data_IF_085752195868
#
_entry.id   IF_085752195868
#
_cell.length_a   1.000
_cell.length_b   1.000
_cell.length_c   1.000
_cell.angle_alpha   90.00
_cell.angle_beta   90.00
_cell.angle_gamma   90.00
#
_symmetry.space_group_name_H-M   'P 1'
#
loop_
_entity.id
_entity.type
_entity.pdbx_description
1 polymer ?
#
# COMPACT_ATOMS: atom_id res chain seq x y z
N UNK A 1 46.54 -35.29 -41.03
CA UNK A 1 44.92 -34.59 -40.69
C UNK A 1 45.55 -34.07 -39.41
N UNK A 2 45.31 -32.72 -39.93
CA UNK A 2 45.61 -31.48 -38.45
C UNK A 2 44.38 -31.22 -38.21
N UNK A 3 44.10 -30.58 -37.64
CA UNK A 3 43.13 -30.22 -36.87
C UNK A 3 43.91 -29.05 -35.09
N UNK A 4 44.43 -28.01 -35.18
CA UNK A 4 44.85 -27.22 -33.75
C UNK A 4 43.91 -26.32 -33.24
N UNK A 5 44.08 -26.83 -31.86
CA UNK A 5 43.19 -25.94 -30.60
C UNK A 5 43.41 -24.68 -30.52
N UNK A 6 42.92 -23.55 -31.06
CA UNK A 6 43.39 -22.44 -30.79
C UNK A 6 42.46 -20.80 -30.34
N UNK A 7 42.33 -20.97 -28.94
CA UNK A 7 41.92 -20.51 -28.16
C UNK A 7 42.18 -19.30 -27.88
N UNK A 8 41.63 -18.07 -28.45
CA UNK A 8 42.24 -16.76 -28.49
C UNK A 8 41.80 -15.65 -26.96
N UNK A 9 42.78 -15.24 -26.54
CA UNK A 9 42.88 -14.53 -25.02
C UNK A 9 42.34 -13.19 -25.94
N UNK A 10 41.03 -12.80 -24.98
CA UNK A 10 40.91 -11.47 -24.86
C UNK A 10 41.23 -10.34 -23.82
N UNK A 11 41.82 -9.52 -24.11
CA UNK A 11 42.53 -8.46 -23.31
C UNK A 11 41.75 -7.17 -23.13
N UNK A 12 41.33 -6.94 -21.67
CA UNK A 12 40.40 -6.02 -21.56
C UNK A 12 41.85 -4.55 -21.32
N UNK A 13 41.27 -3.90 -22.54
CA UNK A 13 42.43 -2.18 -22.11
C UNK A 13 41.50 -1.30 -21.86
N UNK A 14 42.31 -1.17 -20.33
CA UNK A 14 41.49 0.49 -19.97
C UNK A 14 42.24 1.09 -20.08
N UNK A 15 41.38 2.82 -20.69
CA UNK A 15 42.30 3.72 -20.55
C UNK A 15 42.34 4.81 -19.18
N UNK A 16 43.44 5.08 -18.63
CA UNK A 16 43.47 6.44 -17.48
C UNK A 16 43.42 7.58 -18.08
N UNK A 17 42.25 8.10 -17.09
CA UNK A 17 42.51 9.30 -16.37
C UNK A 17 42.95 10.60 -17.60
N UNK A 18 41.43 11.66 -17.22
CA UNK A 18 41.72 12.88 -17.31
C UNK A 18 40.84 13.67 -16.23
N UNK A 19 41.60 14.63 -15.59
CA UNK A 19 41.20 16.25 -15.03
C UNK A 19 40.43 15.87 -14.58
N UNK A 20 40.37 16.14 -12.50
CA UNK A 20 39.73 17.10 -11.43
C UNK A 20 39.30 18.24 -12.35
N UNK A 21 37.88 18.84 -12.37
CA UNK A 21 37.79 20.35 -12.11
C UNK A 21 36.96 20.59 -10.58
N UNK A 22 37.14 20.94 -9.88
CA UNK A 22 36.44 21.66 -8.84
C UNK A 22 35.46 22.53 -9.29
N UNK A 23 34.14 22.44 -8.52
CA UNK A 23 33.03 23.36 -8.77
C UNK A 23 32.61 24.34 -8.00
N UNK A 24 32.78 25.95 -8.51
CA UNK A 24 32.98 27.03 -7.86
C UNK A 24 32.15 27.08 -6.20
N UNK A 25 32.48 27.95 -5.27
CA UNK A 25 31.52 27.96 -4.09
C UNK A 25 30.08 28.66 -4.23
N UNK A 26 29.23 28.31 -3.55
CA UNK A 26 27.90 28.88 -3.85
C UNK A 26 27.90 30.31 -3.01
N UNK A 27 26.98 31.32 -3.81
CA UNK A 27 27.11 32.35 -2.62
C UNK A 27 26.14 31.99 -1.40
N UNK A 28 26.99 33.11 -0.63
CA UNK A 28 26.54 33.14 1.38
C UNK A 28 24.99 33.98 1.21
N UNK A 29 23.87 33.20 1.56
CA UNK A 29 22.58 33.46 2.19
C UNK A 29 23.07 34.49 3.64
N UNK A 30 22.73 35.81 3.37
CA UNK A 30 22.81 36.62 4.78
C UNK A 30 21.67 36.09 5.11
N UNK A 31 21.00 35.42 6.09
CA UNK A 31 19.94 35.39 6.80
C UNK A 31 19.67 36.40 8.15
N UNK A 32 18.38 37.12 7.72
CA UNK A 32 18.24 38.68 8.45
C UNK A 32 17.68 38.20 10.22
N UNK A 33 18.08 38.98 11.21
CA UNK A 33 18.04 38.11 12.34
C UNK A 33 16.89 38.17 12.65
N UNK A 34 16.50 37.22 13.56
CA UNK A 34 15.72 37.51 14.68
C UNK A 34 15.62 38.98 15.48
N UNK A 35 14.33 39.73 15.35
CA UNK A 35 13.45 40.42 16.00
C UNK A 35 12.22 39.83 16.89
N UNK A 36 12.20 39.28 17.90
CA UNK A 36 11.40 39.64 19.18
C UNK A 36 11.90 40.95 20.03
N UNK A 37 11.17 41.28 20.82
CA UNK A 37 10.01 40.78 21.68
C UNK A 37 8.96 41.95 21.83
N UNK A 38 7.95 41.55 21.81
CA UNK A 38 6.51 42.84 22.74
C UNK A 38 5.51 42.38 23.35
N UNK A 39 5.67 41.50 24.80
CA UNK A 39 4.69 41.62 25.37
C UNK A 39 3.99 43.19 26.13
N UNK A 40 2.72 42.52 26.87
CA UNK A 40 1.99 44.07 26.89
C UNK A 40 -0.02 43.68 26.65
N UNK A 41 -0.69 43.20 27.03
CA UNK A 41 -1.42 43.08 28.56
C UNK A 41 -3.13 42.62 28.09
N UNK A 42 -3.25 41.54 29.00
CA UNK A 42 -3.70 42.45 30.63
C UNK A 42 -5.32 42.27 29.91
N UNK A 43 -5.77 40.99 30.30
CA UNK A 43 -7.60 41.39 30.35
C UNK A 43 -8.75 39.97 30.71
N UNK A 44 -8.90 40.26 32.01
CA UNK A 44 -9.19 38.91 32.56
C UNK A 44 -11.23 40.00 32.16
N UNK A 45 -12.16 39.20 31.41
CA UNK A 45 -13.43 39.63 31.58
C UNK A 45 -14.25 38.62 32.24
N UNK A 46 -14.98 38.37 33.41
CA UNK A 46 -16.31 37.99 34.01
C UNK A 46 -16.87 37.72 32.82
N UNK A 47 -17.68 36.32 32.41
CA UNK A 47 -18.44 36.28 32.08
C UNK A 47 -19.86 35.66 32.92
N UNK A 48 -20.98 36.51 32.92
CA UNK A 48 -22.60 36.49 33.56
C UNK A 48 -22.89 34.90 33.07
N UNK A 49 -23.38 34.19 33.60
CA UNK A 49 -24.43 33.50 33.49
C UNK A 49 -25.26 33.93 33.28
N UNK A 50 -26.63 33.18 32.34
CA UNK A 50 -27.74 33.36 31.96
C UNK A 50 -28.51 32.35 31.63
N UNK A 51 -29.45 31.99 32.35
CA UNK A 51 -30.43 31.05 32.43
C UNK A 51 -31.51 30.28 31.05
N UNK A 52 -31.06 29.00 31.03
CA UNK A 52 -31.98 28.30 29.67
C UNK A 52 -33.58 29.03 29.71
N UNK A 53 -33.94 28.65 28.48
CA UNK A 53 -35.45 29.12 28.58
C UNK A 53 -35.85 27.75 28.15
N UNK A 54 -36.88 27.56 28.84
CA UNK A 54 -37.95 26.59 28.56
C UNK A 54 -38.95 26.62 27.47
N UNK A 55 -39.01 25.35 26.44
CA UNK A 55 -40.51 25.50 25.83
C UNK A 55 -41.08 24.54 26.57
N UNK A 56 -42.75 24.32 26.27
CA UNK A 56 -44.14 23.24 26.94
C UNK A 56 -44.53 22.59 26.17
N UNK A 57 -44.71 21.30 26.75
CA UNK A 57 -45.73 20.76 26.64
C UNK A 57 -46.52 19.65 27.29
N UNK A 58 -47.72 19.63 28.16
CA UNK A 58 -47.71 18.46 29.22
C UNK A 58 -48.78 17.22 28.57
N UNK A 59 -48.09 16.34 29.43
CA UNK A 59 -49.46 15.72 29.33
C UNK A 59 -49.56 15.14 30.93
N UNK A 60 -50.90 14.70 32.01
CA UNK A 60 -51.24 14.50 33.23
C UNK A 60 -50.79 12.90 33.18
N UNK A 61 -49.75 12.79 34.02
CA UNK A 61 -49.90 10.97 34.57
C UNK A 61 -51.29 11.03 35.57
N UNK A 62 -51.58 9.99 35.91
CA UNK A 62 -52.52 9.21 36.80
C UNK A 62 -51.27 9.27 38.33
N UNK A 63 -51.90 9.64 39.39
CA UNK A 63 -51.05 8.33 40.46
C UNK A 63 -51.32 7.33 40.35
N UNK A 64 -50.14 6.49 40.44
CA UNK A 64 -50.18 5.40 41.11
C UNK A 64 -49.27 5.45 42.34
N UNK A 65 -50.04 4.80 43.29
CA UNK A 65 -49.25 4.61 44.77
C UNK A 65 -47.77 3.70 44.90
N UNK A 66 -47.02 4.62 45.12
CA UNK A 66 -45.95 4.12 45.06
C UNK A 66 -45.87 2.86 46.36
N UNK A 67 -46.52 1.37 46.34
CA UNK A 67 -45.78 0.38 47.12
C UNK A 67 -44.69 -0.23 46.59
N UNK A 68 -43.74 -0.32 47.34
CA UNK A 68 -42.44 -0.66 46.87
C UNK A 68 -41.87 -1.94 46.89
N UNK A 69 -41.11 -1.98 45.71
CA UNK A 69 -40.22 -2.81 45.43
C UNK A 69 -39.12 -2.04 44.89
N UNK A 70 -37.80 -2.23 44.82
CA UNK A 70 -36.43 -2.18 44.65
C UNK A 70 -36.22 -2.86 42.83
N UNK A 71 -35.23 -2.59 42.43
CA UNK A 71 -34.83 -2.89 41.21
C UNK A 71 -35.45 -2.66 39.69
N UNK A 72 -35.89 -1.10 39.13
CA UNK A 72 -35.71 -1.06 37.83
C UNK A 72 -35.32 -0.19 37.00
N UNK A 73 -33.59 0.12 36.78
CA UNK A 73 -32.76 1.04 36.07
C UNK A 73 -32.84 0.30 34.72
N UNK A 74 -34.64 1.13 33.80
CA UNK A 74 -34.09 0.52 32.56
C UNK A 74 -33.23 1.51 31.43
N UNK A 75 -31.82 1.05 31.71
CA UNK A 75 -30.64 1.03 31.06
C UNK A 75 -30.80 0.86 29.65
N UNK A 76 -31.71 1.41 28.93
CA UNK A 76 -31.46 1.02 27.12
C UNK A 76 -30.74 1.24 27.08
N UNK A 77 -29.67 0.45 27.07
CA UNK A 77 -28.59 -0.09 26.76
C UNK A 77 -28.50 -1.26 25.36
N UNK A 78 -28.20 -0.80 24.10
CA UNK A 78 -27.85 -1.78 23.26
C UNK A 78 -26.75 -2.16 23.28
N UNK A 79 -26.82 -3.31 24.00
CA UNK A 79 -25.67 -4.41 24.22
C UNK A 79 -25.27 -4.90 22.51
N UNK A 80 -24.59 -4.90 21.31
CA UNK A 80 -23.78 -5.99 20.99
C UNK A 80 -23.62 -7.10 21.74
N UNK A 81 -24.24 -8.17 21.21
CA UNK A 81 -23.81 -9.21 21.67
C UNK A 81 -23.02 -9.88 20.87
N UNK A 82 -21.71 -9.60 20.57
CA UNK A 82 -20.43 -10.25 20.40
C UNK A 82 -20.53 -11.95 20.50
N UNK A 83 -21.34 -12.49 21.27
CA UNK A 83 -21.53 -13.86 21.67
C UNK A 83 -22.33 -14.48 20.79
N UNK A 84 -23.06 -14.35 20.21
CA UNK A 84 -23.89 -14.72 18.69
C UNK A 84 -23.07 -15.71 18.14
N UNK A 85 -22.79 -16.92 18.12
CA UNK A 85 -21.73 -17.78 17.97
C UNK A 85 -23.22 -18.10 16.38
N UNK A 86 -22.59 -17.46 15.62
CA UNK A 86 -23.14 -17.63 13.76
C UNK A 86 -22.73 -19.35 14.02
N UNK A 87 -23.72 -20.37 13.98
CA UNK A 87 -23.59 -22.03 13.95
C UNK A 87 -23.90 -21.35 12.33
N UNK A 88 -23.30 -21.07 11.32
CA UNK A 88 -23.90 -21.31 9.87
C UNK A 88 -22.98 -21.78 9.12
N UNK A 89 -22.72 -22.90 8.99
CA UNK A 89 -22.20 -24.12 8.03
C UNK A 89 -22.31 -23.02 6.18
N UNK A 90 -23.68 -22.51 6.22
CA UNK A 90 -24.14 -22.22 4.99
C UNK A 90 -23.38 -21.06 4.54
N UNK A 91 -22.48 -20.52 4.95
CA UNK A 91 -21.69 -19.47 4.07
C UNK A 91 -20.88 -20.51 3.10
N UNK A 92 -20.89 -20.25 1.49
CA UNK A 92 -20.34 -21.12 0.94
C UNK A 92 -18.79 -21.00 1.32
N UNK A 93 -18.09 -22.09 0.86
CA UNK A 93 -16.62 -22.47 1.29
C UNK A 93 -15.93 -21.36 -0.03
N UNK A 94 -16.39 -20.85 -0.68
CA UNK A 94 -15.89 -20.06 -1.71
C UNK A 94 -16.69 -18.98 -1.58
N UNK A 95 -16.36 -17.40 -1.32
CA UNK A 95 -16.78 -16.14 -1.52
C UNK A 95 -15.76 -16.14 -3.36
N UNK A 96 -16.88 -16.59 -3.99
CA UNK A 96 -16.70 -16.00 -5.16
C UNK A 96 -16.48 -14.78 -5.48
N UNK A 97 -15.57 -14.69 -6.37
CA UNK A 97 -13.66 -13.44 -6.19
C UNK A 97 -15.15 -12.29 -5.99
N UNK A 98 -14.95 -11.46 -4.60
CA UNK A 98 -15.60 -10.89 -4.33
C UNK A 98 -15.47 -9.49 -5.05
N UNK A 99 -13.87 -9.26 -5.67
CA UNK A 99 -13.13 -8.25 -6.05
C UNK A 99 -13.25 -8.18 -7.88
N UNK A 100 -13.58 -9.32 -8.46
CA UNK A 100 -13.77 -9.40 -9.82
C UNK A 100 -14.18 -8.21 -10.54
N UNK A 101 -15.26 -7.91 -10.05
CA UNK A 101 -16.20 -6.81 -10.90
C UNK A 101 -14.65 -5.42 -10.77
N UNK A 102 -14.09 -5.28 -9.76
CA UNK A 102 -12.54 -4.21 -9.67
C UNK A 102 -11.61 -4.65 -11.33
N UNK A 103 -11.13 -3.17 -11.50
CA UNK A 103 -10.01 -3.14 -12.28
C UNK A 103 -8.71 -3.67 -11.32
N UNK A 104 -8.94 -2.49 -10.18
CA UNK A 104 -7.90 -2.73 -9.64
C UNK A 104 -7.99 -3.62 -7.77
N UNK A 105 -7.18 -4.67 -8.04
CA UNK A 105 -7.72 -5.69 -6.45
C UNK A 105 -6.52 -5.73 -5.92
N UNK A 106 -6.97 -6.24 -4.24
CA UNK A 106 -6.20 -6.09 -3.69
C UNK A 106 -6.01 -7.69 -2.73
N UNK A 107 -5.06 -8.26 -1.83
CA UNK A 107 -5.11 -9.43 -1.36
C UNK A 107 -3.60 -9.82 -0.95
N UNK A 108 -3.14 -10.09 -0.03
CA UNK A 108 -1.98 -10.53 0.90
C UNK A 108 -1.65 -12.47 0.72
N UNK A 109 -0.81 -12.62 0.46
CA UNK A 109 0.39 -13.69 0.46
C UNK A 109 -0.22 -14.92 -0.36
N UNK A 110 0.27 -15.78 -0.17
CA UNK A 110 -0.08 -16.97 -1.76
C UNK A 110 -1.67 -17.47 -1.32
N UNK A 111 -2.65 -17.15 -0.17
CA UNK A 111 -3.40 -17.47 -0.39
C UNK A 111 -4.32 -16.15 -0.94
N UNK A 112 -3.91 -15.17 -0.94
CA UNK A 112 -4.84 -13.99 -1.81
C UNK A 112 -4.18 -13.99 -3.28
N UNK A 113 -2.71 -14.50 -3.37
CA UNK A 113 -2.51 -14.96 -5.21
C UNK A 113 -3.45 -15.97 -5.63
N UNK A 114 -3.87 -17.11 -5.42
CA UNK A 114 -4.74 -17.83 -5.30
C UNK A 114 -6.27 -17.22 -5.90
N UNK A 115 -6.19 -16.47 -4.98
CA UNK A 115 -7.83 -15.70 -4.98
C UNK A 115 -7.75 -14.56 -5.89
N UNK A 116 -6.68 -14.35 -6.29
CA UNK A 116 -6.54 -13.33 -7.53
C UNK A 116 -6.09 -13.63 -8.59
N UNK A 117 -5.62 -14.93 -8.69
CA UNK A 117 -5.05 -15.84 -9.70
C UNK A 117 -5.58 -14.92 -11.28
N UNK A 118 -6.66 -15.10 -11.18
CA UNK A 118 -7.39 -14.69 -13.04
C UNK A 118 -6.96 -13.34 -13.62
N UNK A 119 -5.81 -12.58 -12.63
CA UNK A 119 -6.07 -11.20 -13.11
C UNK A 119 -5.39 -11.39 -14.56
N UNK A 120 -5.42 -10.45 -15.61
CA UNK A 120 -4.54 -10.32 -16.41
C UNK A 120 -2.84 -9.36 -16.28
N UNK A 121 -3.03 -8.75 -15.35
CA UNK A 121 -1.72 -8.25 -14.33
C UNK A 121 -1.27 -8.61 -12.65
N UNK A 122 -0.72 -9.75 -12.39
CA UNK A 122 -0.39 -9.53 -11.26
C UNK A 122 0.57 -8.85 -11.02
N UNK A 123 0.61 -8.00 -9.59
CA UNK A 123 1.83 -7.42 -9.17
C UNK A 123 2.28 -8.23 -7.66
N UNK A 124 2.89 -8.51 -7.58
CA UNK A 124 3.75 -9.09 -6.27
C UNK A 124 4.42 -8.07 -5.23
N UNK A 125 3.90 -7.96 -4.52
CA UNK A 125 4.58 -6.64 -3.65
C UNK A 125 5.24 -6.90 -2.86
N UNK A 126 6.59 -6.92 -2.45
CA UNK A 126 7.48 -7.28 -1.51
C UNK A 126 8.11 -5.79 -1.22
N UNK A 127 8.43 -5.02 -0.58
CA UNK A 127 9.27 -4.53 -0.35
C UNK A 127 11.00 -4.59 0.72
N UNK A 128 10.69 -5.56 1.16
CA UNK A 128 12.05 -6.29 1.52
C UNK A 128 12.20 -7.58 1.62
N UNK A 129 12.43 -7.92 0.55
CA UNK A 129 12.48 -9.53 0.31
C UNK A 129 13.99 -10.18 0.83
N UNK A 130 13.32 -11.47 1.08
CA UNK A 130 13.74 -12.43 1.61
C UNK A 130 14.71 -12.85 0.38
N UNK A 131 16.05 -13.62 0.07
CA UNK A 131 16.73 -13.61 -1.05
C UNK A 131 16.44 -15.38 -1.57
N UNK A 132 15.59 -14.88 -2.81
CA UNK A 132 15.39 -16.57 -3.38
C UNK A 132 13.48 -16.18 -2.69
N UNK A 133 13.12 -15.66 -2.08
CA UNK A 133 11.59 -15.80 -1.83
C UNK A 133 10.73 -15.22 -2.92
N UNK A 134 9.97 -15.96 -3.74
CA UNK A 134 9.18 -15.69 -4.29
C UNK A 134 7.89 -16.64 -3.90
N UNK A 135 7.00 -16.43 -4.58
CA UNK A 135 5.36 -17.13 -4.23
C UNK A 135 5.98 -18.13 -5.45
N UNK A 136 4.98 -19.76 -4.94
CA UNK A 136 4.68 -20.41 -6.20
C UNK A 136 3.44 -19.50 -7.23
N UNK A 137 4.00 -19.75 -8.33
CA UNK A 137 3.13 -19.26 -9.84
C UNK A 137 1.99 -20.37 -9.75
N UNK A 138 2.33 -21.30 -9.81
CA UNK A 138 1.87 -22.37 -10.48
C UNK A 138 0.16 -22.31 -10.50
N UNK A 139 0.14 -21.98 -9.55
CA UNK A 139 -1.73 -21.64 -9.78
C UNK A 139 -2.18 -20.40 -10.66
N UNK A 140 -1.55 -19.65 -10.80
CA UNK A 140 -1.25 -18.21 -11.50
C UNK A 140 -1.85 -18.51 -13.32
N UNK A 141 -2.68 -17.42 -13.73
CA UNK A 141 -3.03 -17.78 -15.14
C UNK A 141 -1.74 -18.20 -15.98
N UNK A 142 -1.62 -18.89 -16.78
CA UNK A 142 -0.62 -18.76 -17.97
C UNK A 142 -0.54 -17.62 -18.94
N UNK A 143 -1.78 -16.99 -18.99
CA UNK A 143 -2.06 -15.69 -19.78
C UNK A 143 -2.18 -14.62 -19.01
N UNK A 144 -1.50 -14.25 -17.78
CA UNK A 144 -1.32 -13.46 -16.51
C UNK A 144 0.13 -12.78 -16.51
N UNK A 145 0.37 -11.62 -16.69
CA UNK A 145 1.83 -11.02 -16.49
C UNK A 145 1.77 -10.80 -15.41
N UNK A 146 3.35 -11.26 -14.87
CA UNK A 146 3.63 -10.90 -13.38
C UNK A 146 4.56 -9.87 -13.08
N UNK A 147 4.74 -9.02 -11.88
CA UNK A 147 5.40 -7.95 -12.29
C UNK A 147 5.96 -7.97 -10.38
N UNK A 148 6.87 -7.37 -10.42
CA UNK A 148 7.23 -7.26 -8.84
C UNK A 148 6.87 -6.13 -8.26
N UNK A 149 6.44 -5.29 -7.58
CA UNK A 149 6.15 -3.84 -6.71
C UNK A 149 7.58 -3.72 -5.65
N UNK A 150 7.40 -2.34 -5.49
CA UNK A 150 7.93 -2.07 -4.62
C UNK A 150 8.00 -0.48 -4.12
N UNK A 151 7.99 -0.03 -3.14
CA UNK A 151 8.08 1.44 -2.85
C UNK A 151 8.71 2.19 -3.67
N UNK A 152 9.79 1.64 -3.76
CA UNK A 152 11.40 2.17 -4.80
C UNK A 152 10.74 2.12 -6.36
N UNK A 153 9.61 1.48 -7.16
CA UNK A 153 9.26 1.33 -8.28
C UNK A 153 7.84 2.27 -9.00
N UNK A 154 7.12 2.34 -7.54
CA UNK A 154 6.02 2.87 -7.49
C UNK A 154 5.56 3.43 -8.75
N UNK A 155 5.95 4.71 -9.34
CA UNK A 155 5.70 4.93 -10.72
C UNK A 155 5.91 4.83 -11.81
N UNK A 156 7.29 3.63 -11.67
CA UNK A 156 7.87 2.60 -12.63
C UNK A 156 6.37 1.37 -13.21
N UNK A 157 6.02 0.93 -12.24
CA UNK A 157 5.05 -0.27 -12.08
C UNK A 157 3.89 0.38 -12.56
N UNK A 158 3.28 1.14 -12.52
CA UNK A 158 1.90 2.00 -12.71
C UNK A 158 2.32 2.43 -13.86
N UNK A 159 3.84 3.08 -14.49
CA UNK A 159 3.56 3.36 -15.99
C UNK A 159 3.83 2.26 -17.01
N UNK A 160 4.17 0.83 -16.37
CA UNK A 160 4.02 -0.40 -17.28
C UNK A 160 3.01 -0.61 -17.11
N UNK A 161 2.17 -1.27 -16.37
CA UNK A 161 0.96 -1.11 -16.18
C UNK A 161 0.11 -0.58 -17.30
N UNK A 162 0.30 0.94 -16.98
CA UNK A 162 -0.80 1.66 -18.48
C UNK A 162 -0.20 1.15 -19.60
N UNK A 163 1.22 1.09 -20.32
CA UNK A 163 1.75 1.09 -21.28
C UNK A 163 0.73 -0.38 -21.62
N UNK A 164 0.97 -1.63 -20.99
CA UNK A 164 0.57 -3.06 -21.00
C UNK A 164 -1.05 -2.59 -21.32
N UNK A 165 -1.78 -1.94 -20.75
CA UNK A 165 -3.01 -1.69 -21.17
C UNK A 165 -3.16 -1.41 -22.11
N UNK A 166 -2.57 -0.31 -23.33
CA UNK A 166 -2.21 0.14 -24.11
C UNK A 166 -2.04 -0.87 -25.25
N UNK A 167 -1.09 -1.80 -24.90
CA UNK A 167 -0.48 -2.37 -25.95
C UNK A 167 -1.92 -3.98 -26.13
N UNK A 168 -2.36 -4.17 -25.00
CA UNK A 168 -3.09 -5.34 -25.18
C UNK A 168 -4.50 -4.38 -26.07
N UNK A 169 -4.65 -3.33 -26.02
CA UNK A 169 -6.38 -2.92 -26.45
C UNK A 169 -7.45 -2.86 -25.82
N UNK A 170 -6.99 -3.43 -24.43
CA UNK A 170 -8.50 -3.63 -24.03
C UNK A 170 -8.35 -2.93 -22.05
N UNK A 171 -9.01 -3.01 -21.76
CA UNK A 171 -9.05 -2.78 -20.15
C UNK A 171 -8.53 -4.24 -19.39
N UNK A 172 -7.10 -4.27 -19.06
CA UNK A 172 -6.97 -4.91 -17.87
C UNK A 172 -7.39 -5.20 -16.15
N UNK A 173 -7.67 -6.09 -16.51
CA UNK A 173 -7.77 -6.54 -14.54
C UNK A 173 -6.02 -6.60 -13.77
N UNK A 174 -6.17 -5.69 -12.68
CA UNK A 174 -5.02 -5.91 -11.89
C UNK A 174 -5.20 -6.46 -10.82
N UNK A 175 -3.92 -7.16 -10.49
CA UNK A 175 -4.13 -7.58 -8.83
C UNK A 175 -2.91 -7.29 -8.21
N UNK A 176 -2.58 -6.73 -7.14
CA UNK A 176 -1.83 -6.32 -6.86
C UNK A 176 -1.36 -7.25 -5.11
N UNK A 177 -0.90 -8.08 -4.86
CA UNK A 177 -1.11 -8.60 -3.49
C UNK A 177 0.82 -8.99 -3.26
N UNK A 178 0.46 -7.92 -1.88
CA UNK A 178 1.45 -7.99 -0.79
C UNK A 178 1.90 -9.48 -0.22
N UNK A 179 3.05 -9.45 -0.36
CA UNK A 179 3.73 -10.97 -0.11
C UNK A 179 3.50 -10.98 1.18
N UNK A 180 3.97 -10.66 2.16
CA UNK A 180 3.35 -10.48 3.86
C UNK A 180 4.63 -10.95 4.13
N UNK A 181 4.33 -11.34 5.90
CA UNK A 181 5.21 -12.38 6.85
C UNK A 181 4.74 -13.27 7.33
N UNK A 182 5.15 -14.40 6.86
CA UNK A 182 4.96 -15.92 7.24
C UNK A 182 3.30 -15.72 6.64
N UNK A 183 3.23 -15.23 5.16
CA UNK A 183 1.75 -14.95 4.81
C UNK A 183 1.05 -14.36 5.37
N UNK A 184 1.32 -13.78 6.78
CA UNK A 184 0.45 -12.63 7.23
C UNK A 184 0.63 -11.21 6.80
N UNK A 185 -0.26 -10.26 7.77
CA UNK A 185 0.08 -9.07 7.60
C UNK A 185 1.86 -8.90 7.19
N UNK A 186 2.09 -7.73 6.63
CA UNK A 186 3.00 -6.59 6.37
C UNK A 186 2.87 -5.23 6.62
N UNK A 187 2.94 -4.51 7.09
CA UNK A 187 2.49 -3.05 7.14
C UNK A 187 3.20 -2.39 6.15
N UNK A 188 4.72 -2.78 5.83
CA UNK A 188 5.42 -2.38 4.65
C UNK A 188 5.27 -2.80 3.87
N UNK A 189 4.73 -3.44 3.05
CA UNK A 189 4.17 -4.38 1.87
C UNK A 189 3.29 -3.62 1.59
N UNK A 190 1.59 -3.51 2.30
CA UNK A 190 0.59 -2.96 2.49
C UNK A 190 1.15 -1.56 1.91
N UNK A 191 1.78 -0.68 2.88
CA UNK A 191 2.52 0.86 1.71
C UNK A 191 3.04 0.64 0.77
N UNK A 192 3.48 -0.26 0.65
CA UNK A 192 4.13 -0.42 -0.85
C UNK A 192 2.67 -0.59 -1.71
N UNK A 193 2.49 -1.54 -1.93
CA UNK A 193 1.22 -2.11 -2.35
C UNK A 193 0.17 -0.64 -2.54
N UNK A 194 -0.27 0.44 -1.46
CA UNK A 194 -1.06 1.33 -1.41
C UNK A 194 -0.27 2.54 -2.15
N UNK A 195 1.22 2.63 -2.53
CA UNK A 195 1.54 3.46 -3.32
C UNK A 195 1.42 3.75 -4.62
N UNK A 196 1.97 2.04 -4.96
CA UNK A 196 0.96 1.78 -6.24
C UNK A 196 -0.35 2.24 -6.94
N UNK A 197 -1.08 1.47 -5.50
CA UNK A 197 -2.55 1.86 -6.22
C UNK A 197 -2.51 3.50 -6.33
N UNK A 198 -2.33 4.39 -5.46
CA UNK A 198 -2.29 6.16 -5.67
C UNK A 198 -1.59 5.92 -7.18
N UNK A 199 -0.07 5.24 -6.82
CA UNK A 199 0.24 6.04 -8.51
C UNK A 199 -0.79 5.21 -9.81
N UNK A 200 -1.40 4.15 -9.83
CA UNK A 200 -2.18 3.93 -10.74
C UNK A 200 -3.36 4.80 -10.76
N UNK A 201 -3.96 5.96 -9.56
CA UNK A 201 -5.04 6.65 -9.45
C UNK A 201 -4.53 7.36 -10.41
N UNK A 202 -3.34 7.96 -10.31
CA UNK A 202 -2.67 9.53 -10.72
C UNK A 202 -2.96 9.62 -12.51
N UNK A 203 -2.65 8.00 -12.81
CA UNK A 203 -2.86 7.68 -13.86
C UNK A 203 -4.18 7.38 -14.68
N UNK A 204 -5.32 7.72 -14.27
CA UNK A 204 -6.80 7.30 -14.11
C UNK A 204 -7.16 5.65 -14.25
N UNK A 205 -6.27 4.98 -13.13
CA UNK A 205 -6.92 3.75 -13.50
C UNK A 205 -7.41 3.49 -11.86
N UNK A 206 -8.66 4.24 -11.73
CA UNK A 206 -9.09 3.99 -10.00
C UNK A 206 -9.97 3.04 -9.45
N UNK A 207 -10.66 2.13 -10.47
CA UNK A 207 -11.63 1.42 -10.46
C UNK A 207 -11.47 0.29 -9.44
N UNK A 208 -11.46 0.78 -7.92
CA UNK A 208 -10.63 -0.12 -6.99
C UNK A 208 -11.56 -0.93 -6.28
N UNK A 209 -11.26 -2.01 -5.66
CA UNK A 209 -11.73 -3.11 -4.65
C UNK A 209 -11.76 -2.13 -3.45
N UNK A 210 -12.81 -2.85 -2.30
CA UNK A 210 -12.62 -2.10 -1.00
C UNK A 210 -11.45 -2.04 -0.58
N UNK A 211 -10.97 -2.82 -0.83
CA UNK A 211 -9.36 -3.98 -0.28
C UNK A 211 -8.27 -2.74 -0.79
N UNK A 212 -8.88 -2.51 -2.09
CA UNK A 212 -7.35 -1.35 -2.88
C UNK A 212 -7.65 -0.52 -2.35
N UNK A 213 -8.94 0.27 -2.17
CA UNK A 213 -9.29 1.85 -1.89
C UNK A 213 -8.31 1.88 -0.40
N UNK A 214 -8.44 0.77 0.76
CA UNK A 214 -8.20 0.78 2.06
C UNK A 214 -6.57 1.20 1.99
N UNK A 215 -5.92 -0.05 1.35
CA UNK A 215 -4.73 -0.05 1.02
C UNK A 215 -3.97 1.42 0.23
N UNK A 216 -4.89 1.89 -0.57
CA UNK A 216 -4.38 3.51 -0.73
C UNK A 216 -4.68 4.09 -0.08
N UNK A 217 -5.67 4.21 0.57
CA UNK A 217 -5.64 5.24 1.96
C UNK A 217 -4.77 5.40 2.81
N UNK A 218 -4.97 4.01 3.47
CA UNK A 218 -3.38 4.22 4.06
C UNK A 218 -2.06 4.30 4.16
N UNK A 219 -1.67 4.17 2.62
CA UNK A 219 -0.54 4.87 2.50
C UNK A 219 -0.43 6.38 2.06
N UNK A 220 -1.87 6.99 1.68
CA UNK A 220 -2.23 8.33 1.63
C UNK A 220 -2.08 8.87 2.71
N UNK A 221 -2.15 8.50 3.87
CA UNK A 221 -2.63 8.57 4.82
C UNK A 221 -0.82 8.63 6.11
N UNK A 222 -0.40 7.80 5.82
CA UNK A 222 0.75 7.60 6.01
C UNK A 222 2.40 7.82 5.38
N UNK A 223 2.07 8.19 4.12
CA UNK A 223 3.35 8.96 3.50
C UNK A 223 4.25 9.66 3.53
N UNK A 224 4.18 10.39 4.61
CA UNK A 224 5.56 11.27 4.92
C UNK A 224 5.82 9.97 6.49
N UNK A 225 5.46 9.09 6.70
CA UNK A 225 5.89 8.50 7.95
C UNK A 225 6.50 7.36 7.28
N UNK A 226 6.77 6.79 5.63
CA UNK A 226 7.04 5.57 5.17
C UNK A 226 8.31 4.98 5.86
N UNK A 227 9.18 6.03 5.86
CA UNK A 227 11.00 5.65 5.82
C UNK A 227 11.04 5.18 7.34
N UNK A 228 10.03 5.92 8.91
CA UNK A 228 9.40 5.11 9.93
C UNK A 228 9.08 3.76 10.42
N UNK A 229 7.75 4.05 9.32
CA UNK A 229 6.98 2.91 9.24
C UNK A 229 7.59 1.16 8.88
N UNK A 230 9.05 1.24 7.52
CA UNK A 230 9.86 0.43 7.32
C UNK A 230 10.31 0.13 8.56
N UNK A 231 11.30 0.68 8.65
CA UNK A 231 12.06 0.83 9.74
C UNK A 231 11.38 0.13 11.03
N UNK A 232 10.56 0.53 11.70
CA UNK A 232 9.47 0.50 12.85
C UNK A 232 8.54 -0.97 12.80
N UNK A 233 8.61 -1.88 11.31
CA UNK A 233 7.66 -3.03 11.40
C UNK A 233 8.51 -3.77 11.65
N UNK A 234 8.19 -5.14 11.87
CA UNK A 234 8.50 -6.74 11.90
C UNK A 234 9.76 -6.84 11.39
N UNK A 235 9.09 -6.63 10.18
CA UNK A 235 10.52 -7.37 8.95
C UNK A 235 11.20 -6.00 8.56
N UNK A 236 10.72 -5.02 8.65
CA UNK A 236 12.42 -3.97 8.92
C UNK A 236 13.19 -3.89 10.14
N UNK A 237 12.42 -4.48 11.51
CA UNK A 237 13.52 -5.04 12.50
C UNK A 237 13.99 -5.96 12.42
N UNK A 238 13.32 -7.12 12.16
CA UNK A 238 14.10 -8.17 11.22
C UNK A 238 15.60 -8.41 10.59
N UNK A 239 15.32 -7.80 9.56
CA UNK A 239 16.19 -6.82 8.64
C UNK A 239 17.11 -6.31 9.39
N UNK A 240 16.79 -5.28 9.72
CA UNK A 240 18.23 -4.50 10.52
C UNK A 240 18.52 -5.24 11.93
N UNK A 241 18.29 -6.58 12.48
CA UNK A 241 18.47 -7.24 13.34
C UNK A 241 19.61 -8.24 12.73
N UNK A 242 19.73 -8.96 11.50
CA UNK A 242 20.29 -9.73 11.11
C UNK A 242 20.99 -9.43 10.35
N UNK A 243 21.26 -8.20 9.24
CA UNK A 243 21.98 -7.64 8.66
C UNK A 243 22.40 -6.37 8.72
N UNK A 244 21.43 -5.17 8.61
CA UNK A 244 22.09 -3.75 9.17
C UNK A 244 20.70 -2.53 8.78
N UNK A 245 20.67 -1.89 9.31
CA UNK A 245 19.33 -0.10 8.57
C UNK A 245 19.47 0.16 7.08
N UNK A 246 20.49 0.09 6.80
CA UNK A 246 20.36 0.57 5.30
C UNK A 246 19.96 -0.14 4.34
N UNK A 247 19.55 -1.23 4.44
CA UNK A 247 18.57 -2.08 3.58
C UNK A 247 17.23 -1.55 3.25
N UNK A 248 16.85 -1.21 4.84
CA UNK A 248 15.76 -0.95 5.50
C UNK A 248 15.43 0.16 4.71
N UNK A 249 16.29 1.46 5.25
CA UNK A 249 16.52 2.58 4.47
C UNK A 249 15.88 2.83 2.86
N UNK A 250 16.88 2.06 2.03
CA UNK A 250 16.93 1.91 0.69
C UNK A 250 15.75 1.29 0.22
N UNK A 251 15.15 0.49 0.67
CA UNK A 251 13.72 -0.05 0.37
C UNK A 251 12.63 0.79 0.47
N UNK A 252 12.74 1.98 1.85
CA UNK A 252 11.81 3.09 2.23
C UNK A 252 11.80 3.98 1.43
N UNK A 253 12.97 4.09 0.08
CA UNK A 253 12.90 5.30 -0.37
C UNK A 253 11.55 5.03 -1.74
N UNK A 254 11.14 6.90 -1.97
CA UNK A 254 9.84 6.22 -3.06
C UNK A 254 10.68 6.50 -4.42
N UNK A 255 10.16 5.70 -5.15
CA UNK A 255 10.54 5.94 -6.75
C UNK A 255 12.11 5.98 -7.35
N UNK A 256 13.04 5.29 -6.14
CA UNK A 256 14.52 5.60 -6.24
C UNK A 256 14.93 4.19 -7.36
N UNK A 257 13.99 3.85 -7.74
CA UNK A 257 14.13 2.85 -9.22
C UNK A 257 13.29 3.18 -9.98
N UNK A 258 13.68 3.01 -11.72
CA UNK A 258 12.73 3.28 -12.84
C UNK A 258 12.28 1.93 -13.59
N UNK A 259 13.13 1.35 -13.34
CA UNK A 259 12.88 0.06 -14.00
C UNK A 259 12.07 -1.16 -13.10
N UNK A 260 11.66 -1.75 -14.25
CA UNK A 260 10.66 -2.67 -13.08
C UNK A 260 10.90 -4.37 -13.54
N UNK A 261 10.62 -5.11 -12.88
CA UNK A 261 11.35 -6.77 -12.61
C UNK A 261 10.61 -7.16 -13.05
N UNK A 262 10.18 -7.95 -14.32
CA UNK A 262 9.13 -8.61 -15.09
C UNK A 262 9.27 -10.25 -14.68
N UNK A 263 8.64 -11.13 -14.13
CA UNK A 263 9.01 -12.62 -13.70
C UNK A 263 8.12 -12.94 -15.13
N UNK A 264 7.20 -12.74 -15.45
CA UNK A 264 6.27 -13.25 -16.89
C UNK A 264 5.80 -12.35 -17.39
N UNK A 265 5.74 -12.33 -18.81
CA UNK A 265 5.48 -11.57 -19.59
C UNK A 265 3.80 -12.11 -19.87
N UNK A 266 2.87 -11.74 -20.40
CA UNK A 266 1.37 -11.99 -20.87
C UNK A 266 1.82 -12.12 -22.43
N UNK A 267 1.13 -12.91 -23.21
CA UNK A 267 1.36 -13.16 -24.53
C UNK A 267 0.29 -11.55 -25.09
N UNK A 268 0.73 -10.84 -25.98
CA UNK A 268 -0.30 -9.89 -26.90
C UNK A 268 -0.45 -10.36 -27.97
N UNK A 269 -2.11 -10.41 -27.96
CA UNK A 269 -2.95 -11.06 -29.68
C UNK A 269 -2.17 -10.04 -30.43
N UNK A 270 -1.42 -11.34 -31.65
CA UNK A 270 -1.04 -10.69 -32.75
C UNK A 270 -2.56 -10.91 -33.44
N UNK A 271 -3.19 -9.88 -33.88
CA UNK A 271 -3.91 -9.57 -34.70
C UNK A 271 -3.55 -10.24 -36.54
N UNK A 272 -3.91 -11.22 -36.39
CA UNK A 272 -4.09 -12.11 -37.92
C UNK A 272 -4.35 -11.12 -38.86
N UNK A 273 -2.97 -10.73 -40.26
CA UNK A 273 -3.62 -9.68 -40.98
C UNK A 273 -4.98 -10.59 -41.88
N UNK A 274 -6.04 -9.37 -41.82
CA UNK A 274 -6.93 -9.65 -42.85
C UNK A 274 -6.41 -10.18 -43.94
N UNK A 275 -7.10 -10.84 -44.49
CA UNK A 275 -7.07 -11.83 -45.93
C UNK A 275 -7.45 -10.87 -46.75
#
# INVERSE_FOLDING_TARGET
>A
MTFGSSGRKWGRRFPRSAATESPPPAPVVTRPSRRGPGCCAGGRSRRTRRPAERCPFGSRTPRSECDGNHDARHECGVRADYTGTVTDSSLPETFAPAQARYQVRFDFGSAGLRRLADADIIVWVDALPEAGSLPSLDEVAPTSAIILGALTTRSAVADWILRRQVDLGKRVSIALVAAGFEDGFASHDLLAAGAIIEALADRGIDFTSPEAAVAGAAYAGLRQASGHLFTASVVGQNVRRKLSLEPVKAAAQIDSQTEVVVLRESPIPVTAPAE
#
